data_IF_906776058400
#
_entry.id   IF_906776058400
#
_cell.length_a   1.000
_cell.length_b   1.000
_cell.length_c   1.000
_cell.angle_alpha   90.00
_cell.angle_beta   90.00
_cell.angle_gamma   90.00
#
_symmetry.space_group_name_H-M   'P 1'
#
loop_
_entity.id
_entity.type
_entity.pdbx_description
1 polymer ?
#
# COMPACT_ATOMS: atom_id res chain seq x y z
N UNK A 1 -32.73 -10.26 -43.25
CA UNK A 1 -32.51 -11.04 -41.97
C UNK A 1 -31.50 -11.98 -41.98
N UNK A 2 -30.45 -11.42 -42.22
CA UNK A 2 -29.16 -12.38 -42.65
C UNK A 2 -28.01 -12.00 -41.77
N UNK A 3 -27.64 -10.87 -41.66
CA UNK A 3 -25.93 -9.63 -40.98
C UNK A 3 -26.24 -10.08 -39.44
N UNK A 4 -27.21 -10.58 -38.42
CA UNK A 4 -26.86 -10.41 -36.91
C UNK A 4 -26.03 -11.79 -36.69
N UNK A 5 -26.42 -13.02 -37.23
CA UNK A 5 -25.87 -14.42 -37.46
C UNK A 5 -24.50 -14.22 -38.00
N UNK A 6 -24.17 -13.96 -38.55
CA UNK A 6 -22.56 -14.09 -39.06
C UNK A 6 -21.84 -13.00 -38.19
N UNK A 7 -22.51 -11.98 -37.31
CA UNK A 7 -21.81 -11.19 -36.84
C UNK A 7 -21.42 -11.99 -35.36
N UNK A 8 -22.69 -12.92 -34.82
CA UNK A 8 -22.26 -13.27 -33.62
C UNK A 8 -21.54 -14.05 -33.45
N UNK A 9 -21.60 -15.14 -34.81
CA UNK A 9 -20.74 -16.02 -35.37
C UNK A 9 -19.36 -16.14 -34.96
N UNK A 10 -18.76 -15.03 -35.54
CA UNK A 10 -17.74 -14.18 -35.70
C UNK A 10 -17.05 -14.11 -34.39
N UNK A 11 -17.95 -13.45 -33.45
CA UNK A 11 -17.49 -12.87 -31.98
C UNK A 11 -17.38 -13.98 -31.21
N UNK A 12 -18.26 -15.22 -31.76
CA UNK A 12 -17.72 -16.31 -30.93
C UNK A 12 -16.90 -17.06 -31.17
N UNK A 13 -16.45 -17.50 -31.99
CA UNK A 13 -14.78 -18.13 -33.12
C UNK A 13 -13.89 -16.95 -32.17
N UNK A 14 -13.97 -15.76 -32.18
CA UNK A 14 -12.98 -14.91 -31.83
C UNK A 14 -12.62 -14.58 -30.46
N UNK A 15 -13.90 -15.03 -30.06
CA UNK A 15 -13.96 -15.07 -28.28
C UNK A 15 -13.10 -16.72 -27.80
N UNK A 16 -13.41 -17.42 -28.21
CA UNK A 16 -12.82 -18.54 -28.24
C UNK A 16 -11.41 -18.83 -28.66
N UNK A 17 -11.12 -18.25 -29.83
CA UNK A 17 -9.29 -18.63 -30.33
C UNK A 17 -8.86 -17.82 -29.19
N UNK A 18 -9.32 -16.16 -29.09
CA UNK A 18 -8.74 -16.11 -27.54
C UNK A 18 -8.63 -16.74 -26.52
N UNK A 19 -9.39 -17.18 -26.04
CA UNK A 19 -9.04 -18.79 -24.62
C UNK A 19 -8.76 -19.07 -24.91
N UNK A 20 -7.67 -19.41 -26.08
CA UNK A 20 -6.75 -20.59 -26.65
C UNK A 20 -5.29 -19.89 -26.45
N UNK A 21 -5.11 -18.39 -26.83
CA UNK A 21 -3.97 -17.70 -26.53
C UNK A 21 -3.41 -17.71 -25.94
N UNK A 22 -3.97 -18.14 -24.54
CA UNK A 22 -3.15 -17.54 -22.87
C UNK A 22 -2.20 -19.11 -22.54
N UNK A 23 -2.05 -19.65 -23.31
CA UNK A 23 -0.40 -20.59 -23.44
C UNK A 23 0.14 -20.55 -24.32
N UNK A 24 0.97 -19.61 -23.84
CA UNK A 24 2.43 -19.51 -23.81
C UNK A 24 3.19 -18.66 -23.45
N UNK A 25 3.40 -18.00 -22.45
CA UNK A 25 4.19 -17.65 -22.38
C UNK A 25 4.92 -17.71 -20.57
N UNK A 26 4.78 -19.01 -20.17
CA UNK A 26 5.58 -19.24 -18.98
C UNK A 26 6.17 -20.49 -18.68
N UNK A 27 7.14 -20.61 -20.28
CA UNK A 27 8.21 -20.74 -20.32
C UNK A 27 9.61 -19.56 -20.70
N UNK A 28 10.87 -19.74 -19.90
CA UNK A 28 12.23 -18.66 -19.90
C UNK A 28 11.64 -17.82 -19.33
N UNK A 29 11.29 -17.23 -18.30
CA UNK A 29 11.92 -16.10 -17.17
C UNK A 29 12.26 -16.79 -16.03
N UNK A 30 13.73 -16.13 -16.25
CA UNK A 30 15.08 -16.67 -15.58
C UNK A 30 14.94 -17.10 -14.36
N UNK A 31 15.28 -18.81 -14.51
CA UNK A 31 16.28 -19.69 -12.90
C UNK A 31 16.95 -18.16 -12.65
N UNK A 32 17.49 -17.04 -11.93
CA UNK A 32 18.22 -16.98 -11.16
C UNK A 32 18.69 -17.73 -10.14
N UNK A 33 19.69 -18.69 -10.83
CA UNK A 33 20.03 -19.45 -9.47
C UNK A 33 21.67 -18.97 -9.25
N UNK A 34 21.30 -18.84 -8.10
CA UNK A 34 22.25 -17.52 -7.12
C UNK A 34 23.82 -18.61 -6.91
N UNK A 35 24.93 -18.53 -7.84
CA UNK A 35 25.83 -19.49 -7.41
C UNK A 35 26.53 -18.48 -6.25
N UNK A 36 26.09 -19.50 -5.09
CA UNK A 36 26.28 -18.87 -3.73
C UNK A 36 27.48 -20.02 -3.53
N UNK A 37 28.10 -19.69 -2.43
CA UNK A 37 29.01 -20.41 -1.67
C UNK A 37 28.37 -21.05 -0.61
N UNK A 38 28.79 -23.02 -0.33
CA UNK A 38 28.06 -23.13 1.05
C UNK A 38 28.68 -23.10 2.41
N UNK A 39 28.77 -21.77 2.21
CA UNK A 39 29.71 -21.19 3.60
C UNK A 39 27.88 -21.09 4.69
N UNK A 40 28.34 -21.77 5.96
CA UNK A 40 27.30 -21.42 6.54
C UNK A 40 27.68 -20.23 7.31
N UNK A 41 26.75 -19.28 7.23
CA UNK A 41 27.32 -18.11 8.52
C UNK A 41 25.52 -17.58 8.52
N UNK A 42 24.62 -17.77 9.13
CA UNK A 42 23.22 -17.62 9.10
C UNK A 42 22.97 -16.40 9.36
N UNK A 43 21.85 -15.41 9.07
CA UNK A 43 21.69 -14.13 8.89
C UNK A 43 20.33 -14.13 8.81
N UNK A 44 19.63 -13.26 10.04
CA UNK A 44 17.95 -13.26 9.89
C UNK A 44 17.34 -12.14 9.14
N UNK A 45 16.89 -11.86 8.28
CA UNK A 45 16.08 -10.94 7.38
C UNK A 45 15.08 -10.38 8.47
N UNK A 46 14.35 -9.04 7.66
CA UNK A 46 13.15 -9.07 8.85
C UNK A 46 12.22 -9.21 8.46
N UNK A 47 11.92 -10.44 7.65
CA UNK A 47 10.90 -11.13 7.28
C UNK A 47 10.88 -12.68 8.31
N UNK A 48 11.92 -12.41 9.00
CA UNK A 48 11.55 -13.57 9.93
C UNK A 48 12.37 -14.62 9.19
N UNK A 49 12.73 -14.51 8.36
CA UNK A 49 13.48 -16.20 7.75
C UNK A 49 14.89 -15.65 8.23
N UNK A 50 15.07 -17.28 7.66
CA UNK A 50 16.95 -17.47 8.61
C UNK A 50 17.79 -17.65 7.07
N UNK A 51 18.58 -17.20 6.39
CA UNK A 51 19.11 -17.80 5.41
C UNK A 51 20.57 -18.15 5.36
N UNK A 52 21.53 -19.51 4.93
CA UNK A 52 22.40 -19.74 4.98
C UNK A 52 23.60 -19.02 5.00
N UNK A 53 23.49 -18.16 4.16
CA UNK A 53 24.91 -16.73 4.28
C UNK A 53 24.03 -15.67 3.88
N UNK A 54 24.70 -14.44 3.93
CA UNK A 54 24.61 -13.05 3.26
C UNK A 54 24.45 -13.75 2.00
N UNK A 55 25.18 -14.18 1.15
CA UNK A 55 24.85 -14.24 -0.34
C UNK A 55 23.54 -14.95 -0.81
N UNK A 56 23.26 -15.61 -0.05
CA UNK A 56 21.67 -16.33 0.47
C UNK A 56 20.50 -15.68 0.45
N UNK A 57 20.77 -14.13 1.37
CA UNK A 57 19.57 -13.53 1.52
C UNK A 57 19.64 -12.44 0.56
N UNK A 58 20.93 -12.38 -0.19
CA UNK A 58 21.03 -11.16 -0.98
C UNK A 58 20.67 -11.58 -2.64
N UNK A 59 20.95 -12.78 -2.27
CA UNK A 59 20.20 -13.56 -3.70
C UNK A 59 18.41 -13.52 -3.83
N UNK A 60 17.97 -13.86 -2.22
CA UNK A 60 16.74 -13.74 -2.45
C UNK A 60 16.00 -12.90 -2.51
N UNK A 61 16.62 -11.52 -2.02
CA UNK A 61 16.31 -9.83 -2.05
C UNK A 61 15.90 -9.75 -3.51
N UNK A 62 17.09 -9.90 -4.46
CA UNK A 62 16.80 -9.76 -6.40
C UNK A 62 16.36 -11.17 -6.78
N UNK A 63 15.46 -12.05 -6.35
CA UNK A 63 14.98 -12.88 -7.55
C UNK A 63 13.46 -12.15 -7.66
N UNK A 64 12.93 -12.47 -9.12
CA UNK A 64 11.76 -12.05 -9.17
C UNK A 64 10.47 -12.50 -8.64
N UNK A 65 10.60 -13.90 -8.26
CA UNK A 65 9.61 -14.54 -7.18
C UNK A 65 9.84 -13.90 -5.43
N UNK A 66 10.40 -13.29 -5.21
CA UNK A 66 10.72 -12.48 -4.04
C UNK A 66 9.35 -11.27 -4.12
N UNK A 67 9.41 -10.48 -5.04
CA UNK A 67 8.23 -9.57 -5.35
C UNK A 67 6.26 -10.49 -5.75
N UNK A 68 6.85 -11.30 -6.22
CA UNK A 68 5.26 -11.91 -6.15
C UNK A 68 4.60 -12.87 -4.81
N UNK A 69 5.24 -12.56 -3.92
CA UNK A 69 4.69 -12.89 -2.19
C UNK A 69 4.02 -11.59 -1.89
N UNK A 70 3.78 -10.54 -2.78
CA UNK A 70 3.05 -9.49 -2.54
C UNK A 70 2.13 -9.13 -3.73
N UNK A 71 1.99 -9.97 -4.57
CA UNK A 71 0.76 -10.30 -4.86
C UNK A 71 -0.23 -11.37 -4.62
N UNK A 72 -0.88 -11.14 -3.70
CA UNK A 72 -2.40 -11.73 -3.26
C UNK A 72 -3.35 -11.48 -4.77
N UNK A 73 -2.88 -12.78 -5.39
CA UNK A 73 -3.87 -13.27 -6.70
C UNK A 73 -4.86 -11.92 -6.62
N UNK A 74 -4.54 -11.27 -8.17
CA UNK A 74 -5.14 -10.11 -8.28
C UNK A 74 -7.18 -10.38 -8.26
N UNK A 75 -7.27 -11.98 -8.47
CA UNK A 75 -9.07 -12.14 -8.08
C UNK A 75 -8.75 -12.07 -6.74
N UNK A 76 -8.41 -11.80 -5.79
CA UNK A 76 -8.28 -11.33 -4.54
C UNK A 76 -8.73 -10.10 -4.23
N UNK A 77 -7.85 -9.17 -4.96
CA UNK A 77 -8.26 -7.79 -4.96
C UNK A 77 -9.19 -7.26 -5.64
N UNK A 78 -9.58 -7.75 -6.71
CA UNK A 78 -10.60 -7.68 -7.72
C UNK A 78 -11.81 -7.89 -7.00
N UNK A 79 -12.01 -9.21 -6.00
CA UNK A 79 -13.15 -9.46 -5.46
C UNK A 79 -13.20 -8.56 -4.03
N UNK A 80 -12.30 -8.62 -2.98
CA UNK A 80 -12.12 -7.07 -2.42
C UNK A 80 -12.60 -5.82 -2.81
N UNK A 81 -12.09 -4.94 -4.10
CA UNK A 81 -13.08 -3.84 -4.51
C UNK A 81 -13.81 -3.62 -4.88
N UNK A 82 -14.28 -5.11 -5.49
CA UNK A 82 -15.97 -5.24 -5.55
C UNK A 82 -16.74 -5.13 -4.74
N UNK A 83 -16.14 -6.01 -3.43
CA UNK A 83 -16.77 -5.65 -2.28
C UNK A 83 -16.61 -4.75 -1.21
N UNK A 84 -15.82 -3.96 -1.48
CA UNK A 84 -16.03 -2.49 -0.68
C UNK A 84 -16.64 -1.70 -2.17
N UNK A 85 -17.01 -1.65 -3.06
CA UNK A 85 -17.48 -0.85 -3.65
C UNK A 85 -19.55 -1.26 -4.00
N UNK A 86 -19.51 -2.73 -3.30
CA UNK A 86 -21.23 -3.03 -3.14
C UNK A 86 -21.01 -2.62 -1.41
N UNK A 87 -20.50 -2.97 -0.60
CA UNK A 87 -20.64 -2.79 0.40
C UNK A 87 -20.55 -0.85 0.63
N UNK A 88 -20.43 -0.30 0.41
CA UNK A 88 -20.02 0.92 -0.12
C UNK A 88 -18.41 1.37 0.91
N UNK A 89 -17.53 1.47 0.00
CA UNK A 89 -16.25 1.76 0.42
C UNK A 89 -16.47 2.85 1.64
N UNK A 90 -16.26 2.07 2.69
CA UNK A 90 -15.06 3.53 3.84
C UNK A 90 -14.34 3.91 3.42
N UNK A 91 -14.39 5.10 2.74
CA UNK A 91 -13.00 5.69 3.05
C UNK A 91 -13.06 6.21 4.68
N UNK A 92 -12.08 6.00 4.72
CA UNK A 92 -11.33 5.94 6.85
C UNK A 92 -10.91 7.65 6.84
N UNK A 93 -11.74 8.50 6.11
CA UNK A 93 -12.23 10.08 6.77
C UNK A 93 -13.12 10.01 7.84
N UNK A 94 -12.54 10.32 9.04
CA UNK A 94 -13.07 10.13 9.97
C UNK A 94 -14.61 10.66 10.35
N UNK A 95 -15.43 9.97 9.95
CA UNK A 95 -17.04 10.56 9.69
C UNK A 95 -18.04 10.46 11.26
N UNK A 96 -18.51 11.89 10.85
CA UNK A 96 -19.00 11.88 12.17
C UNK A 96 -20.22 10.96 11.54
N UNK A 97 -20.80 10.64 13.55
CA UNK A 97 -21.72 10.44 13.62
C UNK A 97 -22.74 11.64 13.59
N UNK A 98 -24.01 11.24 13.64
CA UNK A 98 -25.12 12.20 13.52
C UNK A 98 -25.24 13.20 14.89
N UNK A 99 -24.40 12.66 16.21
CA UNK A 99 -24.70 13.01 17.30
C UNK A 99 -22.88 13.67 17.56
N UNK A 100 -22.18 14.35 16.12
CA UNK A 100 -21.15 14.99 16.34
C UNK A 100 -19.87 14.13 16.62
N UNK A 101 -19.60 13.08 16.97
CA UNK A 101 -18.85 12.20 17.68
C UNK A 101 -17.88 11.83 16.44
N UNK A 102 -16.75 12.34 16.28
CA UNK A 102 -15.55 11.38 15.32
C UNK A 102 -15.37 10.19 15.51
N UNK A 103 -15.95 9.14 14.58
CA UNK A 103 -15.02 7.90 14.56
C UNK A 103 -13.54 7.71 14.30
N UNK A 104 -12.52 7.86 15.14
CA UNK A 104 -11.26 7.84 15.06
C UNK A 104 -10.52 6.56 15.85
N UNK A 105 -9.62 5.68 15.40
CA UNK A 105 -8.92 4.44 16.10
C UNK A 105 -7.82 5.54 17.18
N UNK A 106 -7.98 5.07 18.33
CA UNK A 106 -7.50 5.50 19.55
C UNK A 106 -5.70 5.23 19.41
N UNK A 107 -4.88 5.55 18.29
CA UNK A 107 -3.72 5.59 18.15
C UNK A 107 -3.28 6.76 18.20
N UNK A 108 -1.98 6.47 19.03
CA UNK A 108 -1.04 8.27 19.06
C UNK A 108 -0.44 8.38 18.25
N UNK A 109 -0.44 8.86 16.94
CA UNK A 109 0.53 9.63 16.11
C UNK A 109 0.28 11.28 15.89
N UNK A 110 1.06 11.82 16.47
CA UNK A 110 0.88 13.16 16.89
C UNK A 110 1.25 13.75 15.41
N UNK A 111 -0.01 14.87 15.34
CA UNK A 111 0.22 16.05 13.96
C UNK A 111 -0.03 17.46 14.24
N UNK A 112 1.12 18.19 14.08
CA UNK A 112 0.52 19.62 14.34
C UNK A 112 -0.25 20.51 13.04
N UNK A 113 -1.41 20.87 13.68
CA UNK A 113 -2.07 21.49 12.43
C UNK A 113 -1.52 23.08 11.85
N UNK A 114 -2.21 23.79 10.38
CA UNK A 114 -1.74 24.80 9.98
C UNK A 114 -2.60 26.11 11.45
N UNK A 115 -3.48 25.76 12.26
CA UNK A 115 -3.96 26.19 13.31
C UNK A 115 -3.11 26.13 14.26
N UNK A 116 -1.87 25.97 14.11
CA UNK A 116 -0.68 25.54 15.35
C UNK A 116 -1.46 24.72 16.99
N UNK A 117 -2.32 23.54 16.41
CA UNK A 117 -2.52 22.83 17.65
C UNK A 117 -2.42 21.65 16.86
N UNK A 118 -1.90 20.76 18.05
CA UNK A 118 -1.58 19.39 18.08
C UNK A 118 -2.91 18.50 18.16
N UNK A 119 -2.69 17.53 16.84
CA UNK A 119 -3.80 16.78 17.04
C UNK A 119 -3.12 15.35 17.50
N UNK A 120 -3.85 14.60 18.22
CA UNK A 120 -3.21 12.72 18.94
C UNK A 120 -3.19 12.48 17.47
N UNK A 121 -4.09 12.19 16.52
CA UNK A 121 -3.56 11.47 15.09
C UNK A 121 -4.66 12.26 13.92
N UNK A 122 -3.66 12.18 12.85
CA UNK A 122 -4.20 12.50 11.25
C UNK A 122 -5.70 12.69 11.21
N UNK A 123 -6.80 11.63 11.95
CA UNK A 123 -7.94 11.65 11.50
C UNK A 123 -8.81 12.54 12.48
N UNK A 124 -8.24 12.68 13.74
CA UNK A 124 -8.35 13.83 15.03
C UNK A 124 -8.65 15.32 14.04
N UNK A 125 -7.54 15.74 13.57
CA UNK A 125 -7.13 16.23 12.75
C UNK A 125 -8.36 16.61 11.48
N UNK A 126 -8.57 15.46 10.67
CA UNK A 126 -9.03 15.68 9.28
C UNK A 126 -10.73 16.03 9.90
N UNK A 127 -11.43 15.22 11.12
CA UNK A 127 -12.59 15.39 11.46
C UNK A 127 -12.81 16.89 11.93
N UNK A 128 -11.33 17.36 12.86
CA UNK A 128 -11.74 18.63 12.98
C UNK A 128 -11.85 19.62 11.56
N UNK A 129 -11.31 19.30 10.43
CA UNK A 129 -11.15 20.20 9.44
C UNK A 129 -12.55 20.25 8.56
N UNK A 130 -13.13 18.74 8.92
CA UNK A 130 -14.60 18.68 8.22
C UNK A 130 -15.72 19.31 9.13
N UNK A 131 -15.38 20.23 9.90
CA UNK A 131 -16.11 21.00 10.83
C UNK A 131 -15.99 22.38 10.43
N UNK A 132 -14.94 22.82 10.43
CA UNK A 132 -13.94 24.31 9.72
C UNK A 132 -14.38 24.46 8.32
N UNK A 133 -14.37 23.13 7.41
CA UNK A 133 -15.08 23.26 6.33
C UNK A 133 -16.17 24.16 5.92
N UNK A 134 -17.30 23.64 6.95
CA UNK A 134 -18.58 24.34 7.06
C UNK A 134 -18.52 25.46 7.43
N UNK A 135 -17.71 26.18 7.86
CA UNK A 135 -17.30 27.55 8.46
C UNK A 135 -15.86 28.37 7.30
N UNK A 136 -16.15 27.41 6.26
CA UNK A 136 -15.03 28.05 5.40
C UNK A 136 -13.73 28.14 6.12
N UNK A 137 -13.47 27.77 6.90
CA UNK A 137 -11.71 27.43 7.66
C UNK A 137 -11.03 25.88 6.84
N UNK A 138 -9.85 26.42 6.31
CA UNK A 138 -9.07 25.27 6.18
C UNK A 138 -8.15 25.35 6.75
N UNK A 139 -8.57 24.20 7.93
CA UNK A 139 -7.51 23.01 8.62
C UNK A 139 -6.43 21.84 7.56
N UNK A 140 -5.48 22.35 7.56
CA UNK A 140 -4.81 21.09 6.80
C UNK A 140 -2.95 20.73 7.89
N UNK A 141 -1.99 19.24 7.98
CA UNK A 141 -1.20 19.52 8.58
C UNK A 141 -0.44 20.42 7.99
N UNK A 142 0.37 20.94 9.07
CA UNK A 142 1.74 21.53 9.01
C UNK A 142 3.23 20.71 8.97
N UNK A 143 2.50 19.74 9.94
CA UNK A 143 4.31 19.27 10.42
C UNK A 143 3.63 17.81 10.99
N UNK A 144 4.19 16.31 10.98
CA UNK A 144 4.41 15.51 11.70
C UNK A 144 5.21 15.87 12.59
N UNK A 145 4.55 15.02 13.72
CA UNK A 145 4.71 15.86 15.66
C UNK A 145 4.06 16.84 15.87
N UNK A 146 4.19 17.27 17.21
CA UNK A 146 3.48 18.10 18.05
C UNK A 146 3.74 19.40 17.70
N UNK A 147 2.95 20.30 17.83
CA UNK A 147 3.42 21.89 17.82
C UNK A 147 4.64 22.61 18.56
N UNK A 148 4.58 21.90 19.70
CA UNK A 148 5.61 22.37 20.70
C UNK A 148 6.81 21.47 20.94
N UNK A 149 6.97 20.59 20.04
CA UNK A 149 8.53 19.79 20.00
C UNK A 149 9.19 20.50 19.34
N UNK A 150 10.29 20.69 19.55
CA UNK A 150 11.57 21.75 19.18
C UNK A 150 11.86 20.89 17.78
N UNK A 151 11.85 22.16 16.78
CA UNK A 151 12.27 21.52 15.31
C UNK A 151 13.85 21.10 15.67
N UNK A 152 14.24 19.65 15.72
CA UNK A 152 15.68 19.46 15.68
C UNK A 152 16.15 19.39 14.71
N UNK A 153 16.56 20.99 15.04
CA UNK A 153 17.34 21.18 13.96
C UNK A 153 18.81 20.23 14.31
N UNK A 154 19.17 19.03 13.47
CA UNK A 154 20.46 18.34 13.83
C UNK A 154 21.51 19.72 13.63
N UNK A 155 22.20 20.58 14.87
CA UNK A 155 23.28 21.00 15.22
C UNK A 155 24.38 20.03 15.00
N UNK A 156 24.85 19.57 13.91
CA UNK A 156 26.13 18.45 13.82
C UNK A 156 27.22 19.39 15.19
N UNK A 157 26.77 18.71 16.11
CA UNK A 157 28.61 18.69 17.27
C UNK A 157 29.69 17.95 16.13
N UNK A 158 30.78 19.08 15.88
CA UNK A 158 31.64 18.67 15.66
C UNK A 158 32.52 18.04 17.22
N UNK A 159 33.12 16.78 17.43
CA UNK A 159 33.63 16.18 18.61
C UNK A 159 34.62 17.61 18.78
N UNK A 160 34.89 18.26 20.07
CA UNK A 160 35.55 18.69 20.82
C UNK A 160 36.92 17.81 20.76
N UNK A 161 38.07 18.63 20.51
CA UNK A 161 39.68 18.14 20.41
C UNK A 161 39.63 17.15 21.58
#
# INVERSE_FOLDING_TARGET
>A
MRAPVLAVSILLVVILAVQTMQVEADIYSEMATCACNLMYRPVCASNNETYSNECVLKCASETPTAKLSEMRSWSFVLLLLAAVLLLGGESVHGRRSADGVCACPRMYDPVCGTDLNTYANRCLLDCKAEELAARSIELRVLRHGGCEEPLEIAVEEQPDE
#
